data_IF_901335586783
#
_entry.id   IF_901335586783
#
_cell.length_a   1.000
_cell.length_b   1.000
_cell.length_c   1.000
_cell.angle_alpha   90.00
_cell.angle_beta   90.00
_cell.angle_gamma   90.00
#
_symmetry.space_group_name_H-M   'P 1'
#
loop_
_entity.id
_entity.type
_entity.pdbx_description
1 polymer ?
#
# COMPACT_ATOMS: atom_id res chain seq x y z
N UNK A 1 1.06 7.97 14.78
CA UNK A 1 0.63 6.94 14.81
C UNK A 1 1.73 6.12 14.36
N UNK A 2 2.52 4.72 15.08
CA UNK A 2 3.58 4.22 14.99
C UNK A 2 3.42 2.98 13.81
N UNK A 3 2.77 3.11 12.95
CA UNK A 3 2.49 2.36 12.03
C UNK A 3 3.14 1.21 11.79
N UNK A 4 4.97 1.26 11.78
CA UNK A 4 5.68 0.05 11.37
C UNK A 4 5.92 -0.44 12.93
N UNK A 5 5.49 -0.41 13.71
CA UNK A 5 5.32 -1.47 15.24
C UNK A 5 4.34 -2.30 14.92
N UNK A 6 3.02 -1.86 14.30
CA UNK A 6 1.87 -2.68 14.42
C UNK A 6 1.76 -3.64 13.35
N UNK A 7 2.75 -3.30 12.24
CA UNK A 7 2.76 -4.45 10.91
C UNK A 7 3.63 -5.11 10.99
N UNK A 8 5.01 -5.28 11.82
CA UNK A 8 6.42 -5.71 11.67
C UNK A 8 6.12 -7.33 11.67
N UNK A 9 4.94 -7.62 12.21
CA UNK A 9 4.98 -9.33 11.97
C UNK A 9 4.73 -9.48 10.46
N UNK A 10 4.42 -8.47 9.31
CA UNK A 10 3.50 -8.56 8.10
C UNK A 10 5.12 -8.50 7.10
N UNK A 11 5.82 -7.68 7.68
CA UNK A 11 7.16 -7.39 6.88
C UNK A 11 8.54 -8.17 6.83
N UNK A 12 9.01 -8.26 6.35
CA UNK A 12 10.03 -8.91 5.89
C UNK A 12 11.51 -8.33 6.61
N UNK A 13 12.52 -8.84 6.49
CA UNK A 13 13.90 -7.84 6.86
C UNK A 13 14.42 -6.71 6.06
N UNK A 14 13.95 -6.73 4.75
CA UNK A 14 13.66 -5.94 3.97
C UNK A 14 12.61 -4.40 4.25
N UNK A 15 12.23 -4.91 4.67
CA UNK A 15 10.58 -3.89 4.67
C UNK A 15 9.35 -4.41 4.15
N UNK A 16 9.70 -5.16 3.02
CA UNK A 16 8.70 -5.68 2.38
C UNK A 16 7.77 -6.60 3.10
N UNK A 17 6.42 -6.05 2.17
CA UNK A 17 4.91 -7.04 3.19
C UNK A 17 4.90 -8.35 2.25
N UNK A 18 5.52 -9.11 3.22
CA UNK A 18 5.61 -10.88 3.30
C UNK A 18 3.96 -11.08 3.76
N UNK A 19 3.45 -11.09 4.16
CA UNK A 19 2.30 -11.50 4.23
C UNK A 19 0.76 -10.61 4.38
N UNK A 20 0.05 -10.96 3.18
CA UNK A 20 -1.60 -10.10 3.83
C UNK A 20 -2.10 -10.71 4.66
N UNK A 21 -2.77 -9.97 5.70
CA UNK A 21 -3.43 -9.92 6.95
C UNK A 21 -5.31 -10.66 6.89
N UNK A 22 -4.98 -11.84 7.22
CA UNK A 22 -6.29 -12.96 6.89
C UNK A 22 -6.75 -13.04 8.36
N UNK A 23 -6.29 -13.02 9.64
CA UNK A 23 -6.32 -13.53 10.79
C UNK A 23 -7.39 -12.54 12.01
N UNK A 24 -7.41 -12.92 12.91
CA UNK A 24 -7.76 -12.00 13.78
C UNK A 24 -7.40 -10.30 13.57
N UNK A 25 -8.76 -9.45 13.45
CA UNK A 25 -8.49 -8.29 13.75
C UNK A 25 -7.83 -7.70 11.88
N UNK A 26 -8.06 -8.23 10.95
CA UNK A 26 -7.96 -8.12 9.81
C UNK A 26 -8.01 -6.93 9.19
N UNK A 27 -9.55 -6.27 9.30
CA UNK A 27 -9.74 -4.87 8.63
C UNK A 27 -8.66 -3.92 9.32
N UNK A 28 -7.95 -3.24 10.79
CA UNK A 28 -6.89 -2.95 11.12
C UNK A 28 -5.64 -3.38 10.44
N UNK A 29 -5.22 -4.78 10.42
CA UNK A 29 -3.57 -4.88 9.83
C UNK A 29 -3.70 -4.77 8.91
N UNK A 30 -4.95 -4.89 7.68
CA UNK A 30 -5.03 -4.52 5.79
C UNK A 30 -4.94 -3.10 5.63
N UNK A 31 -5.81 -1.98 6.93
CA UNK A 31 -5.90 -0.83 6.44
C UNK A 31 -4.11 -0.36 6.98
N UNK A 32 -3.78 -0.80 7.66
CA UNK A 32 -2.34 0.04 7.86
C UNK A 32 -1.04 -0.96 7.22
N UNK A 33 -1.02 -1.67 6.67
CA UNK A 33 -0.30 -2.24 5.79
C UNK A 33 -0.60 -1.41 4.70
N UNK A 34 -1.69 -1.26 3.60
CA UNK A 34 -2.57 -0.43 2.62
C UNK A 34 -1.40 0.74 2.82
N UNK A 35 -1.64 1.58 3.84
CA UNK A 35 -1.32 2.96 4.51
C UNK A 35 0.33 3.23 4.19
N UNK A 36 0.77 1.57 4.47
CA UNK A 36 2.35 1.75 4.60
C UNK A 36 2.71 1.58 2.85
N UNK A 37 2.13 1.06 2.66
CA UNK A 37 2.37 0.89 0.55
C UNK A 37 2.08 2.08 0.12
N UNK A 38 1.41 2.66 0.50
CA UNK A 38 0.48 4.08 0.12
C UNK A 38 1.51 5.15 0.49
N UNK A 39 2.39 5.10 1.10
CA UNK A 39 3.99 5.69 1.05
C UNK A 39 4.65 5.42 0.18
N UNK A 40 4.55 4.75 -0.66
CA UNK A 40 5.46 4.03 -1.86
C UNK A 40 5.46 5.18 -2.98
N UNK A 41 4.09 5.33 -2.98
CA UNK A 41 4.12 6.34 -4.27
C UNK A 41 4.18 7.70 -3.51
N UNK A 42 4.42 8.45 -4.63
CA UNK A 42 4.50 10.07 -5.02
C UNK A 42 3.56 10.68 -5.18
N UNK A 43 2.93 11.76 -4.22
CA UNK A 43 1.67 12.79 -4.00
C UNK A 43 1.54 13.58 -5.87
N UNK A 44 0.77 13.64 -6.40
CA UNK A 44 0.39 14.39 -7.82
C UNK A 44 1.44 13.31 -8.70
N UNK A 45 1.91 12.40 -8.77
CA UNK A 45 2.61 11.34 -9.85
C UNK A 45 1.17 10.76 -10.13
N UNK A 46 0.91 10.79 -11.46
CA UNK A 46 0.37 9.58 -12.05
C UNK A 46 1.00 8.81 -13.07
N UNK A 47 0.74 7.26 -12.10
CA UNK A 47 1.03 5.94 -12.95
C UNK A 47 0.05 5.25 -13.72
N UNK A 48 1.10 4.47 -14.88
CA UNK A 48 0.15 3.72 -14.87
C UNK A 48 0.10 2.66 -14.42
N UNK A 49 -0.93 1.45 -14.95
CA UNK A 49 -1.17 0.26 -14.20
C UNK A 49 0.10 -0.50 -13.93
N UNK A 50 1.41 -0.62 -15.20
CA UNK A 50 2.25 -1.03 -14.96
C UNK A 50 3.12 -0.45 -13.93
N UNK A 51 3.55 0.57 -13.74
CA UNK A 51 4.19 0.93 -12.79
C UNK A 51 3.66 0.80 -11.35
N UNK A 52 2.45 1.20 -11.33
CA UNK A 52 2.13 0.76 -9.86
C UNK A 52 2.48 -0.60 -9.44
N UNK A 53 2.10 -1.93 -10.81
CA UNK A 53 2.29 -3.11 -10.10
C UNK A 53 3.90 -3.31 -9.86
N UNK A 54 4.51 -2.71 -10.60
CA UNK A 54 6.17 -2.55 -10.55
C UNK A 54 6.18 -2.45 -8.99
N UNK A 55 5.88 -1.13 -8.52
CA UNK A 55 6.05 -0.52 -7.21
C UNK A 55 5.75 -1.43 -6.57
N UNK A 56 4.71 -2.33 -6.33
CA UNK A 56 3.82 -2.89 -5.40
C UNK A 56 4.78 -4.63 -5.38
N UNK A 57 5.34 -5.26 -6.80
CA UNK A 57 6.00 -6.20 -6.50
C UNK A 57 7.58 -5.80 -5.91
N UNK A 58 8.02 -4.53 -6.19
CA UNK A 58 9.09 -4.23 -5.05
C UNK A 58 8.83 -4.01 -3.91
N UNK A 59 7.49 -3.69 -3.41
CA UNK A 59 6.93 -3.78 -1.88
C UNK A 59 6.65 -4.95 -1.30
N UNK A 60 6.25 -6.42 -1.56
CA UNK A 60 5.54 -6.94 -1.04
C UNK A 60 6.05 -8.51 -1.99
N UNK A 61 6.02 -9.46 -1.45
CA UNK A 61 6.51 -10.78 -1.68
C UNK A 61 5.51 -12.01 -1.53
N UNK A 62 4.44 -11.91 -1.38
CA UNK A 62 3.37 -12.66 -1.54
C UNK A 62 2.65 -12.88 -2.72
N UNK A 63 3.33 -11.89 -3.81
CA UNK A 63 2.71 -12.69 -5.06
C UNK A 63 1.48 -12.21 -5.63
N UNK A 64 0.73 -10.82 -4.58
CA UNK A 64 -0.62 -10.74 -4.89
C UNK A 64 -0.66 -9.53 -5.25
N UNK A 65 -0.08 -8.66 -6.47
CA UNK A 65 -0.10 -7.15 -6.35
C UNK A 65 -1.52 -6.36 -7.21
N UNK A 66 -2.40 -7.53 -7.35
CA UNK A 66 -3.83 -7.11 -8.04
C UNK A 66 -4.58 -6.88 -6.81
N UNK A 67 -4.60 -7.85 -5.66
CA UNK A 67 -5.11 -7.50 -4.06
C UNK A 67 -4.71 -6.19 -4.05
N UNK A 68 -3.53 -6.28 -3.60
CA UNK A 68 -3.38 -4.47 -3.22
C UNK A 68 -3.83 -3.59 -3.69
N UNK A 69 -3.69 -3.50 -4.96
CA UNK A 69 -3.87 -2.46 -5.75
C UNK A 69 -5.63 -2.34 -5.65
N UNK A 70 -6.10 -3.18 -5.87
CA UNK A 70 -7.65 -3.04 -5.72
C UNK A 70 -8.46 -2.76 -3.86
N UNK A 71 -7.41 -3.40 -3.34
CA UNK A 71 -7.86 -2.79 -1.96
C UNK A 71 -6.99 -1.47 -1.33
N UNK A 72 -6.48 -0.81 -1.88
CA UNK A 72 -5.72 0.10 -2.21
C UNK A 72 -6.68 1.22 -2.52
N UNK A 73 -7.01 1.10 -3.68
CA UNK A 73 -8.46 1.34 -4.26
C UNK A 73 -9.68 1.55 -3.47
N UNK A 74 -10.16 0.85 -3.05
CA UNK A 74 -11.83 0.57 -2.25
C UNK A 74 -11.63 1.23 -0.86
N UNK A 75 -10.09 1.36 -0.43
CA UNK A 75 -10.09 2.09 0.82
C UNK A 75 -9.70 3.58 0.55
N UNK A 76 -9.72 4.25 -0.84
CA UNK A 76 -9.39 5.48 -1.74
C UNK A 76 -8.32 6.25 -0.86
N UNK A 77 -6.77 4.99 -0.99
CA UNK A 77 -5.42 5.59 -0.57
C UNK A 77 -4.96 6.10 -2.32
N UNK A 78 -5.79 5.20 -3.30
CA UNK A 78 -5.22 5.84 -4.33
C UNK A 78 -6.01 5.65 -5.38
N UNK A 79 -6.65 6.55 -6.31
CA UNK A 79 -7.45 6.92 -7.18
C UNK A 79 -7.03 6.18 -8.68
N UNK A 80 -8.04 5.65 -9.56
CA UNK A 80 -7.50 5.40 -10.89
C UNK A 80 -8.81 5.16 -12.21
N UNK A 81 -8.31 5.75 -13.20
CA UNK A 81 -9.32 5.88 -13.85
C UNK A 81 -10.09 4.72 -14.20
N UNK A 82 -11.29 4.82 -14.66
CA UNK A 82 -12.19 3.78 -15.26
C UNK A 82 -11.74 2.39 -15.81
N UNK A 83 -10.89 2.89 -17.01
CA UNK A 83 -10.16 2.02 -17.89
C UNK A 83 -9.37 1.26 -17.18
N UNK A 84 -8.20 1.83 -15.71
CA UNK A 84 -7.78 1.58 -15.40
C UNK A 84 -6.03 1.81 -16.36
N UNK A 85 -5.87 2.42 -16.91
CA UNK A 85 -5.10 3.27 -17.42
C UNK A 85 -4.13 4.22 -16.52
N UNK A 86 -4.97 4.79 -16.20
CA UNK A 86 -3.63 5.93 -14.51
C UNK A 86 -4.02 5.92 -13.48
N UNK A 87 -3.58 5.73 -12.49
CA UNK A 87 -3.26 5.37 -11.46
C UNK A 87 -2.76 6.77 -10.46
N UNK A 88 -3.16 7.34 -9.21
CA UNK A 88 -2.56 8.19 -8.71
C UNK A 88 -3.16 8.11 -6.86
N UNK A 89 -1.81 8.82 -5.85
CA UNK A 89 -2.06 8.84 -4.60
C UNK A 89 -2.47 10.13 -4.38
N UNK A 90 -4.07 10.47 -3.61
CA UNK A 90 -4.35 11.09 -3.53
C UNK A 90 -3.90 12.22 -1.88
N UNK A 91 -3.28 11.40 -1.40
CA UNK A 91 -3.29 11.95 -0.04
C UNK A 91 -1.59 11.80 0.31
N UNK A 92 -0.76 12.77 1.13
CA UNK A 92 0.17 12.95 1.68
C UNK A 92 -0.51 11.84 2.77
N UNK A 93 0.24 10.58 3.30
CA UNK A 93 0.13 10.21 4.09
C UNK A 93 1.62 11.08 4.75
N UNK A 94 1.13 11.78 5.81
CA UNK A 94 2.25 12.66 6.73
C UNK A 94 3.41 11.99 6.91
N UNK A 95 4.03 11.71 6.48
CA UNK A 95 5.36 11.71 7.51
C UNK A 95 5.46 12.44 8.65
N UNK A 96 4.84 11.71 9.58
CA UNK A 96 4.82 12.03 11.11
C UNK A 96 6.21 11.10 11.59
N UNK A 97 7.18 12.11 10.94
CA UNK A 97 8.89 12.21 11.33
C UNK A 97 8.75 13.49 12.75
N UNK A 98 8.65 12.59 14.09
CA UNK A 98 8.71 13.76 14.96
C UNK A 98 7.31 14.27 15.81
N UNK A 99 6.81 13.77 16.41
CA UNK A 99 6.42 14.34 18.31
C UNK A 99 6.50 13.27 19.31
#
# INVERSE_FOLDING_TARGET
MNYFVEIQRYLDEQGRVKEWPSKRNKGKFQRLVLEYLATKFEVGIIYTEKQVNAILNDHHTFGDHALLRREMFEKGLINRERDGSAYWCNQQVEDVAQN
#
